data_IF_330433552442
#
_entry.id   IF_330433552442
#
_cell.length_a   1.000
_cell.length_b   1.000
_cell.length_c   1.000
_cell.angle_alpha   90.00
_cell.angle_beta   90.00
_cell.angle_gamma   90.00
#
_symmetry.space_group_name_H-M   'P 1'
#
loop_
_entity.id
_entity.type
_entity.pdbx_description
1 polymer ?
#
# COMPACT_ATOMS: atom_id res chain seq x y z
N UNK A 1 0.40 18.40 -0.33
CA UNK A 1 0.38 18.33 -1.96
C UNK A 1 -0.55 17.66 -2.16
N UNK A 2 -1.43 17.47 -3.15
CA UNK A 2 -2.45 16.09 -3.50
C UNK A 2 -1.54 16.39 -4.76
N UNK A 3 -0.89 15.37 -5.53
CA UNK A 3 -1.28 15.18 -6.83
C UNK A 3 -2.04 14.55 -7.75
N UNK A 4 -2.56 15.73 -8.54
CA UNK A 4 -3.69 15.84 -9.32
C UNK A 4 -3.77 14.64 -9.84
N UNK A 5 -2.63 14.28 -11.03
CA UNK A 5 -2.47 13.33 -11.73
C UNK A 5 -2.94 11.43 -11.14
N UNK A 6 -2.28 11.56 -9.40
CA UNK A 6 -2.77 10.13 -9.08
C UNK A 6 -3.79 9.99 -8.62
N UNK A 7 -5.06 11.46 -8.39
CA UNK A 7 -6.00 10.77 -7.74
C UNK A 7 -6.85 10.81 -9.21
N UNK A 8 -6.91 11.50 -10.70
CA UNK A 8 -7.46 10.88 -11.87
C UNK A 8 -7.23 9.60 -11.76
N UNK A 9 -5.69 9.12 -11.85
CA UNK A 9 -5.50 7.40 -11.96
C UNK A 9 -5.94 7.01 -10.75
N UNK A 10 -6.52 7.03 -10.13
CA UNK A 10 -7.15 6.29 -8.49
C UNK A 10 -7.55 5.37 -9.04
N UNK A 11 -8.69 5.24 -9.63
CA UNK A 11 -9.15 3.59 -10.57
C UNK A 11 -8.09 2.99 -11.12
N UNK A 12 -6.92 3.49 -12.09
CA UNK A 12 -6.40 2.70 -12.83
C UNK A 12 -4.76 2.09 -11.60
N UNK A 13 -5.24 2.74 -10.17
CA UNK A 13 -3.49 2.14 -8.86
C UNK A 13 -4.06 1.32 -8.55
N UNK A 14 -5.58 1.28 -8.33
CA UNK A 14 -6.65 0.33 -7.32
C UNK A 14 -7.01 -0.67 -7.87
N UNK A 15 -7.44 -0.70 -8.91
CA UNK A 15 -7.50 -2.19 -10.20
C UNK A 15 -6.33 -2.47 -10.46
N UNK A 16 -4.91 -2.47 -10.40
CA UNK A 16 -3.48 -2.85 -10.36
C UNK A 16 -3.35 -3.42 -9.35
N UNK A 17 -3.32 -2.42 -7.98
CA UNK A 17 -3.67 -3.35 -6.38
C UNK A 17 -3.98 -4.42 -6.47
N UNK A 18 -5.81 -4.24 -6.47
CA UNK A 18 -6.46 -5.85 -6.46
C UNK A 18 -6.01 -6.83 -7.37
N UNK A 19 -5.32 -6.29 -8.81
CA UNK A 19 -5.25 -7.35 -9.64
C UNK A 19 -3.72 -8.25 -9.01
N UNK A 20 -2.89 -7.37 -7.86
CA UNK A 20 -1.77 -8.06 -7.49
C UNK A 20 -1.80 -7.48 -5.84
N UNK A 21 -2.23 -8.59 -5.16
CA UNK A 21 -2.40 -8.33 -4.03
C UNK A 21 -1.12 -8.51 -2.66
N UNK A 22 -0.35 -9.03 -3.83
CA UNK A 22 1.27 -8.54 -2.76
C UNK A 22 2.16 -7.71 -3.58
N UNK A 23 1.64 -6.46 -4.17
CA UNK A 23 2.85 -5.76 -4.95
C UNK A 23 3.35 -4.97 -3.87
N UNK A 24 4.48 -4.82 -4.09
CA UNK A 24 5.26 -3.80 -3.07
C UNK A 24 4.82 -2.30 -3.84
N UNK A 25 5.15 -1.44 -2.86
CA UNK A 25 5.09 -0.15 -3.63
C UNK A 25 6.09 0.58 -4.45
N UNK A 26 7.21 -0.43 -4.41
CA UNK A 26 8.14 0.22 -5.16
C UNK A 26 7.78 -0.47 -6.45
N UNK A 27 7.34 -1.77 -6.47
CA UNK A 27 6.57 -2.84 -7.75
C UNK A 27 5.41 -1.90 -8.12
N UNK A 28 5.02 -1.52 -7.72
CA UNK A 28 3.09 -0.48 -8.01
C UNK A 28 4.22 0.89 -8.89
N UNK A 29 5.25 1.47 -8.05
CA UNK A 29 5.64 2.87 -9.15
C UNK A 29 6.30 2.59 -10.44
N UNK A 30 7.05 1.08 -10.15
CA UNK A 30 7.41 0.77 -11.49
C UNK A 30 6.65 0.20 -12.82
N UNK A 31 5.32 0.08 -12.00
CA UNK A 31 4.34 -1.09 -12.84
C UNK A 31 3.63 0.30 -13.62
N UNK A 32 3.16 1.58 -12.43
CA UNK A 32 2.26 2.88 -12.79
C UNK A 32 3.58 3.79 -13.75
N UNK A 33 5.01 3.44 -13.58
CA UNK A 33 5.66 4.45 -14.83
C UNK A 33 5.71 3.81 -16.14
N UNK A 34 5.63 2.39 -15.54
CA UNK A 34 5.54 1.60 -17.42
C UNK A 34 4.16 1.85 -18.00
N UNK A 35 3.06 2.19 -17.36
CA UNK A 35 1.66 3.12 -17.63
C UNK A 35 1.90 4.64 -18.00
N UNK A 36 2.88 4.91 -17.94
CA UNK A 36 3.12 6.62 -17.88
C UNK A 36 3.24 7.50 -17.01
N UNK A 37 2.63 6.84 -15.64
CA UNK A 37 2.38 7.86 -14.45
C UNK A 37 3.23 7.85 -13.43
N UNK A 38 4.31 8.94 -13.53
CA UNK A 38 4.92 9.58 -12.57
C UNK A 38 4.56 9.36 -11.20
N UNK A 39 4.52 8.43 -10.20
CA UNK A 39 3.96 8.82 -9.28
C UNK A 39 5.46 8.62 -8.00
N UNK A 40 5.17 9.33 -6.80
CA UNK A 40 6.50 8.94 -5.64
C UNK A 40 6.21 7.85 -5.03
N UNK A 41 6.65 7.03 -4.20
CA UNK A 41 6.93 6.32 -3.44
C UNK A 41 6.08 6.66 -2.08
N UNK A 42 6.72 7.75 -1.18
CA UNK A 42 5.62 9.04 -0.98
C UNK A 42 4.45 9.85 -1.17
N UNK A 43 4.10 9.22 -2.30
CA UNK A 43 2.66 9.69 -3.16
C UNK A 43 1.73 8.60 -2.73
N UNK A 44 2.54 7.29 -3.26
CA UNK A 44 1.51 6.55 -3.14
C UNK A 44 1.37 5.73 -1.70
N UNK A 45 2.01 6.29 -1.03
CA UNK A 45 1.93 5.70 0.90
C UNK A 45 0.74 7.02 1.34
N UNK A 46 0.55 7.79 1.23
CA UNK A 46 0.00 8.32 1.52
C UNK A 46 -1.83 9.13 0.59
N UNK A 47 -1.93 8.34 -0.30
CA UNK A 47 -2.89 7.78 -1.26
C UNK A 47 -3.21 6.28 -0.95
N UNK A 48 -2.39 5.89 -0.25
CA UNK A 48 -3.11 3.92 0.26
C UNK A 48 -3.35 4.49 1.78
N UNK A 49 -2.88 5.37 2.47
CA UNK A 49 -2.86 5.80 4.16
C UNK A 49 -4.19 6.50 4.32
N UNK A 50 -4.53 7.45 3.17
CA UNK A 50 -5.77 8.14 3.17
C UNK A 50 -7.27 7.05 3.25
N UNK A 51 -6.82 6.16 2.52
CA UNK A 51 -7.75 5.22 2.05
C UNK A 51 -7.68 4.60 3.07
N UNK A 52 -7.28 3.66 3.96
CA UNK A 52 -7.46 3.01 5.14
C UNK A 52 -6.48 1.84 4.90
N UNK A 53 -6.16 1.56 3.28
CA UNK A 53 -5.64 0.52 2.74
C UNK A 53 -3.92 0.39 3.07
N UNK A 54 -3.87 0.32 4.16
CA UNK A 54 -2.36 0.40 5.09
C UNK A 54 -2.05 -1.38 5.24
N UNK A 55 -0.90 -1.94 4.60
CA UNK A 55 -1.14 -3.57 4.15
C UNK A 55 -0.44 -3.84 5.55
N UNK A 56 -1.11 -4.42 7.02
CA UNK A 56 -0.73 -5.26 8.31
C UNK A 56 0.32 -6.25 7.84
N UNK A 57 1.47 -5.62 8.54
CA UNK A 57 2.69 -6.02 8.50
C UNK A 57 2.67 -7.25 9.77
N UNK A 58 2.13 -8.56 9.16
CA UNK A 58 1.82 -9.44 10.45
C UNK A 58 2.53 -10.26 10.29
N UNK A 59 3.79 -10.19 11.52
CA UNK A 59 3.95 -11.59 11.93
C UNK A 59 3.08 -12.31 13.32
N UNK A 60 2.31 -12.77 13.26
CA UNK A 60 1.10 -13.29 14.02
C UNK A 60 2.15 -13.99 15.03
N UNK A 61 2.81 -12.99 16.43
CA UNK A 61 3.08 -13.77 17.35
C UNK A 61 2.30 -13.91 18.29
N UNK A 62 1.67 -15.39 18.58
CA UNK A 62 0.41 -15.34 19.72
C UNK A 62 1.65 -14.51 20.92
N UNK A 63 -0.03 -14.06 21.74
CA UNK A 63 0.77 -13.29 23.09
C UNK A 63 1.26 -14.73 24.03
N UNK A 64 2.45 -14.13 24.68
CA UNK A 64 2.75 -15.65 25.05
C UNK A 64 2.05 -15.20 26.75
N UNK A 65 0.81 -16.19 26.71
CA UNK A 65 0.61 -16.26 28.59
C UNK A 65 1.50 -17.00 28.90
N UNK A 66 2.72 -15.76 29.73
CA UNK A 66 3.58 -16.52 31.09
C UNK A 66 2.66 -16.15 31.73
N UNK A 67 1.60 -16.85 32.41
CA UNK A 67 1.30 -16.93 33.43
C UNK A 67 1.88 -18.46 34.06
N UNK A 68 2.52 -18.66 35.05
CA UNK A 68 1.74 -19.24 35.80
C UNK A 68 2.72 -19.08 37.72
N UNK A 69 1.08 -18.86 38.33
CA UNK A 69 0.80 -18.70 39.64
C UNK A 69 2.69 -18.54 40.46
N UNK A 70 2.35 -17.77 42.10
CA UNK A 70 2.42 -17.86 43.37
C UNK A 70 2.55 -16.54 44.00
#
# INVERSE_FOLDING_TARGET
>A
MRSRRVEERAADILALWEARKDISLEELRRALAKKGLAASVSGLHRFFARRGMTRKKRLAMPSSKTGPTS
#
